data_IF_876700027779
#
_entry.id   IF_876700027779
#
_cell.length_a   1.000
_cell.length_b   1.000
_cell.length_c   1.000
_cell.angle_alpha   90.00
_cell.angle_beta   90.00
_cell.angle_gamma   90.00
#
_symmetry.space_group_name_H-M   'P 1'
#
loop_
_entity.id
_entity.type
_entity.pdbx_description
1 polymer ?
#
# COMPACT_ATOMS: atom_id res chain seq x y z
N UNK A 1 11.91 9.94 -9.73
CA UNK A 1 11.23 10.69 -8.95
C UNK A 1 9.93 10.62 -9.32
N UNK A 2 9.55 10.30 -10.74
CA UNK A 2 8.06 10.29 -11.51
C UNK A 2 6.70 8.99 -10.17
N UNK A 3 7.48 7.92 -9.98
CA UNK A 3 6.46 7.05 -9.30
C UNK A 3 5.93 7.34 -8.03
N UNK A 4 7.11 8.08 -6.81
CA UNK A 4 6.47 8.34 -5.71
C UNK A 4 5.66 9.45 -5.91
N UNK A 5 5.52 10.67 -6.28
CA UNK A 5 4.85 12.00 -7.20
C UNK A 5 3.72 11.36 -7.46
N UNK A 6 3.54 10.64 -8.35
CA UNK A 6 2.48 9.79 -8.60
C UNK A 6 1.26 9.21 -7.86
N UNK A 7 1.71 8.44 -6.85
CA UNK A 7 1.09 7.78 -5.85
C UNK A 7 1.00 8.74 -4.30
N UNK A 8 1.43 9.88 -4.57
CA UNK A 8 1.49 10.67 -3.40
C UNK A 8 2.20 10.28 -2.38
N UNK A 9 3.21 9.53 -2.41
CA UNK A 9 4.42 8.83 -1.61
C UNK A 9 5.16 9.72 -0.39
N UNK A 10 5.09 10.52 0.62
CA UNK A 10 5.42 11.59 1.50
C UNK A 10 6.23 11.25 2.41
N UNK A 11 5.67 9.90 2.90
CA UNK A 11 6.83 9.69 3.75
C UNK A 11 7.63 7.98 3.48
N UNK A 12 8.55 7.71 4.51
CA UNK A 12 8.61 6.34 4.37
C UNK A 12 8.78 5.48 5.92
N UNK A 13 8.83 4.11 5.55
CA UNK A 13 8.41 3.26 4.70
C UNK A 13 6.90 3.66 4.12
N UNK A 14 6.68 3.57 2.98
CA UNK A 14 5.30 2.98 2.44
C UNK A 14 5.23 1.84 1.66
N UNK A 15 3.85 1.18 1.77
CA UNK A 15 3.37 0.01 0.91
C UNK A 15 2.31 0.13 0.21
N UNK A 16 2.51 0.47 -1.03
CA UNK A 16 0.96 0.13 -1.95
C UNK A 16 0.16 -0.94 -2.07
N UNK A 17 -1.24 -1.00 -1.95
CA UNK A 17 -1.47 -2.11 -2.66
C UNK A 17 -2.20 -1.49 -4.21
N UNK A 18 -2.30 -2.84 -4.93
CA UNK A 18 -2.89 -2.72 -6.16
C UNK A 18 -3.31 -4.02 -6.55
N UNK A 19 -5.23 -3.60 -7.10
CA UNK A 19 -5.70 -5.09 -7.83
C UNK A 19 -5.81 -4.59 -8.87
N UNK A 20 -6.16 -5.19 -9.87
CA UNK A 20 -6.37 -5.39 -11.33
C UNK A 20 -6.03 -3.70 -12.03
N UNK A 21 -4.12 -3.78 -11.96
CA UNK A 21 -3.39 -2.20 -12.03
C UNK A 21 -3.90 -1.32 -11.13
N UNK A 22 -5.04 -1.11 -10.73
CA UNK A 22 -5.74 0.00 -9.91
C UNK A 22 -4.98 0.17 -8.33
N UNK A 23 -4.17 1.23 -7.88
CA UNK A 23 -4.21 1.78 -6.15
C UNK A 23 -5.25 1.59 -5.96
N UNK A 24 -5.15 0.34 -4.45
CA UNK A 24 -6.86 0.62 -3.40
C UNK A 24 -6.29 0.46 -2.40
N UNK A 25 -4.83 0.86 -1.53
CA UNK A 25 -4.71 0.60 -0.62
C UNK A 25 -3.58 1.16 -0.22
N UNK A 26 -3.32 1.97 0.62
CA UNK A 26 -1.73 2.39 1.23
C UNK A 26 -1.50 2.04 2.69
N UNK A 27 0.07 1.70 3.18
CA UNK A 27 0.43 1.74 4.14
C UNK A 27 1.38 2.39 4.24
N UNK A 28 1.30 3.56 5.48
CA UNK A 28 2.21 3.99 5.52
C UNK A 28 2.91 3.88 6.94
N UNK A 29 4.45 3.89 7.24
CA UNK A 29 5.25 3.47 8.71
C UNK A 29 5.27 1.75 8.35
N UNK A 30 5.79 1.68 9.81
CA UNK A 30 6.27 0.26 9.77
C UNK A 30 4.71 -0.01 10.82
N UNK A 31 4.41 -1.49 10.50
CA UNK A 31 3.31 -2.42 10.45
C UNK A 31 3.96 -3.32 10.86
N UNK A 32 3.24 -3.98 12.37
CA UNK A 32 3.22 -5.73 11.96
C UNK A 32 2.37 -6.83 11.10
N UNK A 33 3.07 -7.99 11.00
CA UNK A 33 2.89 -8.54 9.37
C UNK A 33 1.30 -9.19 9.85
N UNK A 34 0.85 -9.10 10.61
CA UNK A 34 -0.93 -10.00 10.68
C UNK A 34 -1.98 -8.05 10.00
N UNK A 35 -1.24 -7.06 10.36
CA UNK A 35 -1.78 -5.69 9.59
C UNK A 35 -2.08 -6.10 7.92
N UNK A 36 -0.50 -6.60 7.75
CA UNK A 36 -0.72 -6.27 5.86
C UNK A 36 -1.33 -7.53 5.24
N UNK A 37 -1.22 -8.65 5.99
CA UNK A 37 -2.06 -9.98 6.17
C UNK A 37 -3.86 -9.90 5.94
N UNK A 38 -3.90 -8.58 7.11
CA UNK A 38 -5.38 -8.22 6.82
C UNK A 38 -5.74 -7.51 5.44
N UNK A 39 -5.01 -6.65 5.06
CA UNK A 39 -4.79 -5.52 4.02
C UNK A 39 -4.39 -6.24 2.95
N UNK A 40 -4.00 -7.83 2.72
CA UNK A 40 -4.24 -8.53 1.56
C UNK A 40 -5.58 -9.52 1.41
N UNK A 41 -5.92 -9.42 2.49
CA UNK A 41 -7.36 -10.57 2.78
C UNK A 41 -8.84 -9.60 2.14
N UNK A 42 -8.62 -8.40 2.70
CA UNK A 42 -9.50 -7.05 2.02
C UNK A 42 -9.52 -6.92 0.86
N UNK A 43 -8.72 -7.25 0.02
CA UNK A 43 -8.47 -7.03 -1.25
C UNK A 43 -8.64 -8.24 -1.93
N UNK A 44 -8.21 -9.40 -1.69
CA UNK A 44 -8.84 -10.64 -2.51
C UNK A 44 -10.38 -11.19 -2.98
N UNK A 45 -11.23 -10.54 -2.17
CA UNK A 45 -12.50 -10.62 -2.88
C UNK A 45 -12.82 -9.51 -4.11
#
# INVERSE_FOLDING_TARGET
QRTAMRFNVRSIPSILFFKNGQHVDTVVGAVPKATLEGKIKQHLS
#
